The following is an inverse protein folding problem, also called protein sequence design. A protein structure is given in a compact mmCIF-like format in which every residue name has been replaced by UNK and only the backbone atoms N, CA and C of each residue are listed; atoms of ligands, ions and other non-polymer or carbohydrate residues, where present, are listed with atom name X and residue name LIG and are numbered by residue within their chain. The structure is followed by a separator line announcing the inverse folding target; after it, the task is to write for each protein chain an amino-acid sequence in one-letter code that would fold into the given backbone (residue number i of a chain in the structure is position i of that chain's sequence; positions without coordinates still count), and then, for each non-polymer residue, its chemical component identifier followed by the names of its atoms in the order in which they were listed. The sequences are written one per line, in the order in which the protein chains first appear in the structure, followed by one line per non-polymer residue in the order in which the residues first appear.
data_IF_032479581897
#
_entry.id   IF_032479581897
#
_cell.length_a   1.000
_cell.length_b   1.000
_cell.length_c   1.000
_cell.angle_alpha   90.00
_cell.angle_beta   90.00
_cell.angle_gamma   90.00
#
_symmetry.space_group_name_H-M   'P 1'
#
loop_
_entity.id
_entity.type
_entity.pdbx_description
1 polymer ?
#
# COMPACT_ATOMS: atom_id res chain seq x y z
N UNK A 1 -6.94 -20.80 0.49
CA UNK A 1 -6.89 -20.05 0.10
C UNK A 1 -6.63 -18.41 0.62
N UNK A 2 -5.71 -17.75 0.38
CA UNK A 2 -5.30 -16.71 0.92
C UNK A 2 -6.10 -15.91 0.30
N UNK A 3 -7.47 -15.22 -0.07
CA UNK A 3 -7.86 -14.21 -0.58
C UNK A 3 -7.45 -13.01 -0.15
N UNK A 4 -6.94 -12.74 0.40
CA UNK A 4 -6.34 -11.24 1.16
C UNK A 4 -5.04 -11.25 0.47
N UNK A 5 -4.42 -11.96 -0.14
CA UNK A 5 -2.97 -11.39 -0.56
C UNK A 5 -2.87 -10.39 -1.62
N UNK A 6 -2.42 -8.97 -1.09
CA UNK A 6 -2.05 -7.96 -1.72
C UNK A 6 -1.36 -8.23 -2.80
N UNK A 7 -1.99 -8.09 -4.27
CA UNK A 7 -1.26 -8.22 -4.98
C UNK A 7 0.16 -7.11 -5.35
N UNK A 8 0.92 -7.14 -5.89
CA UNK A 8 2.32 -6.01 -5.59
C UNK A 8 2.18 -5.59 -6.97
N UNK A 9 1.41 -4.34 -7.49
CA UNK A 9 1.60 -4.08 -8.50
C UNK A 9 2.71 -2.60 -9.07
N UNK A 10 3.21 -2.00 -7.78
CA UNK A 10 4.23 -1.10 -8.00
C UNK A 10 5.42 -1.88 -7.73
N UNK A 11 6.41 -1.03 -8.40
CA UNK A 11 8.01 -1.56 -8.72
C UNK A 11 8.41 -0.93 -7.40
N UNK A 12 9.63 -1.80 -6.92
CA UNK A 12 10.26 -1.25 -5.91
C UNK A 12 11.19 -0.27 -6.12
N UNK A 13 11.76 -0.32 -7.27
CA UNK A 13 13.04 0.50 -8.05
C UNK A 13 12.02 1.64 -7.79
N UNK A 14 13.44 2.66 -7.96
CA UNK A 14 13.43 4.66 -8.57
C UNK A 14 12.00 4.91 -7.27
N UNK A 15 12.01 4.48 -5.77
CA UNK A 15 11.33 5.00 -5.21
C UNK A 15 12.01 6.28 -3.62
N UNK A 16 10.96 7.45 -3.94
CA UNK A 16 11.06 8.47 -3.15
C UNK A 16 10.49 8.52 -2.02
N UNK A 17 11.39 8.99 -1.05
CA UNK A 17 11.10 8.84 0.88
C UNK A 17 10.31 10.03 1.06
N UNK A 18 9.43 9.72 1.43
CA UNK A 18 8.34 11.23 1.38
C UNK A 18 7.38 10.40 2.57
N UNK A 19 6.98 11.65 3.36
CA UNK A 19 6.55 11.51 4.89
C UNK A 19 5.11 11.69 5.23
N UNK A 20 3.86 11.26 5.74
CA UNK A 20 2.66 11.61 5.14
C UNK A 20 2.14 11.18 7.04
N UNK A 21 1.00 12.52 7.05
CA UNK A 21 0.90 12.24 8.36
C UNK A 21 -0.79 11.69 7.97
N UNK A 22 -1.49 10.38 8.78
CA UNK A 22 -2.57 9.47 7.76
C UNK A 22 -3.55 9.79 9.47
N UNK A 23 -4.84 9.53 8.59
CA UNK A 23 -5.41 9.37 9.65
C UNK A 23 -5.68 7.87 10.42
N UNK A 24 -5.41 7.72 11.78
CA UNK A 24 -5.52 6.54 12.38
C UNK A 24 -5.65 5.64 11.89
N UNK A 25 -6.94 5.45 11.62
CA UNK A 25 -7.98 4.14 11.02
C UNK A 25 -6.62 3.83 10.17
N UNK A 26 -7.07 4.34 9.40
CA UNK A 26 -5.16 4.34 7.86
C UNK A 26 -4.21 3.50 8.12
N UNK A 27 -4.11 3.71 9.17
CA UNK A 27 -2.47 3.43 9.27
C UNK A 27 -3.13 1.90 10.02
N UNK A 28 -3.59 2.16 10.82
CA UNK A 28 -3.90 0.65 11.98
C UNK A 28 -4.67 -0.46 10.49
N UNK A 29 -4.93 0.23 9.64
CA UNK A 29 -5.21 -1.22 8.69
C UNK A 29 -4.01 -1.60 7.69
N UNK A 30 -3.80 -0.51 7.23
CA UNK A 30 -2.22 -0.75 6.51
C UNK A 30 -1.10 -1.85 7.51
N UNK A 31 -0.87 -1.47 8.45
CA UNK A 31 -0.15 -1.97 9.60
C UNK A 31 -0.74 -3.72 9.70
N UNK A 32 -2.23 -3.49 10.05
CA UNK A 32 -2.34 -5.23 9.73
C UNK A 32 -2.23 -5.79 8.55
N UNK A 33 -2.44 -4.78 7.47
CA UNK A 33 -1.82 -5.91 5.97
C UNK A 33 -0.74 -6.23 6.17
N UNK A 34 0.10 -5.13 6.44
CA UNK A 34 1.75 -5.55 6.49
C UNK A 34 2.34 -6.94 7.56
N UNK A 35 1.21 -7.06 8.79
CA UNK A 35 1.82 -7.89 9.51
C UNK A 35 1.13 -9.19 9.28
N UNK A 36 -0.17 -9.29 8.26
CA UNK A 36 -0.47 -10.49 7.78
C UNK A 36 0.27 -10.99 6.83
N UNK A 37 0.18 -10.24 5.87
CA UNK A 37 1.69 -10.66 4.50
C UNK A 37 2.93 -10.66 4.43
N UNK A 38 3.34 -10.38 5.92
CA UNK A 38 4.71 -10.22 6.38
C UNK A 38 5.69 -9.42 5.54
N UNK A 39 4.95 -8.07 5.16
CA UNK A 39 5.82 -7.18 3.89
C UNK A 39 5.89 -6.04 4.61
N UNK A 40 6.83 -5.05 4.56
CA UNK A 40 6.75 -3.36 4.68
C UNK A 40 5.53 -3.28 5.07
N UNK A 41 5.00 -2.18 5.62
CA UNK A 41 4.55 -0.72 5.68
C UNK A 41 4.44 -0.03 4.22
N UNK A 42 5.50 0.34 4.19
CA UNK A 42 6.03 1.08 2.57
C UNK A 42 5.47 0.30 1.80
N UNK A 43 5.56 -0.69 1.67
CA UNK A 43 4.89 -1.59 0.27
C UNK A 43 3.75 -1.53 0.32
N UNK A 44 3.10 -1.81 1.58
CA UNK A 44 2.03 -2.11 1.23
C UNK A 44 1.01 -0.42 1.29
N UNK A 45 1.67 0.43 1.87
CA UNK A 45 1.47 1.94 1.83
C UNK A 45 1.15 2.28 -0.44
N UNK A 46 2.28 2.10 -0.45
CA UNK A 46 2.85 2.09 -2.25
C UNK A 46 1.36 1.09 -2.83
N UNK A 47 1.10 0.21 -2.42
CA UNK A 47 -0.07 -0.83 -3.02
C UNK A 47 -1.21 0.21 -2.89
N UNK A 48 -1.65 0.04 -2.09
CA UNK A 48 -2.62 0.97 -1.53
C UNK A 48 -2.90 2.21 -2.30
N UNK A 49 -1.73 3.54 -2.48
CA UNK A 49 -1.81 4.25 -2.83
C UNK A 49 -2.00 4.13 -4.43
N UNK A 50 -1.28 3.08 -4.89
CA UNK A 50 -1.47 2.88 -6.65
C UNK A 50 -2.84 2.17 -6.91
N UNK A 51 -3.78 1.47 -6.07
CA UNK A 51 -4.72 1.17 -6.55
C UNK A 51 -5.79 2.14 -6.90
N UNK A 52 -5.99 2.99 -5.58
CA UNK A 52 -6.69 4.14 -5.07
C UNK A 52 -6.39 5.21 -6.28
N UNK A 53 -5.67 5.63 -6.26
CA UNK A 53 -5.25 6.63 -7.93
C UNK A 53 -5.74 5.69 -9.05
N UNK A 54 -5.46 4.66 -9.07
CA UNK A 54 -5.68 3.97 -10.52
C UNK A 54 -7.18 4.22 -10.62
N UNK A 55 -7.94 3.91 -9.44
CA UNK A 55 -9.20 3.73 -9.74
C UNK A 55 -9.80 5.46 -9.79
N UNK A 56 -9.01 6.09 -9.54
CA UNK A 56 -9.51 7.91 -9.44
C UNK A 56 -9.09 8.29 -10.97
N UNK A 57 -8.25 7.59 -11.64
CA UNK A 57 -8.44 7.69 -13.22
C UNK A 57 -7.02 8.47 -13.23
N UNK A 58 -5.92 8.43 -12.12
CA UNK A 58 -4.92 9.26 -12.37
C UNK A 58 -3.81 9.02 -12.76
N UNK A 59 -3.96 7.19 -12.72
CA UNK A 59 -2.81 6.62 -13.23
C UNK A 59 -3.01 5.60 -13.95
N UNK A 60 -2.50 4.70 -14.29
CA UNK A 60 -2.89 3.53 -15.21
C UNK A 60 -2.31 2.13 -14.70
#
# INVERSE_FOLDING_TARGET
MKKNKLDRQVWRNNREKITFTLHPDIVGVIRNIATEEDIPMSVVADEVLYAGLKKMGRMD
#
